data_IF_755764696816
#
_entry.id   IF_755764696816
#
_cell.length_a   1.000
_cell.length_b   1.000
_cell.length_c   1.000
_cell.angle_alpha   90.00
_cell.angle_beta   90.00
_cell.angle_gamma   90.00
#
_symmetry.space_group_name_H-M   'P 1'
#
loop_
_entity.id
_entity.type
_entity.pdbx_description
1 polymer ?
#
# COMPACT_ATOMS: atom_id res chain seq x y z
N UNK A 1 -2.34 -5.90 -8.55
CA UNK A 1 -0.96 -5.30 -8.81
C UNK A 1 0.01 -5.58 -7.54
N UNK A 2 -0.47 -6.91 -7.07
CA UNK A 2 0.52 -6.68 -5.62
C UNK A 2 1.47 -8.17 -6.07
N UNK A 3 0.83 -9.21 -6.96
CA UNK A 3 1.63 -10.04 -7.35
C UNK A 3 3.17 -9.80 -8.18
N UNK A 4 3.08 -8.59 -8.93
CA UNK A 4 3.80 -8.16 -9.96
C UNK A 4 5.02 -7.55 -8.83
N UNK A 5 4.82 -7.50 -7.71
CA UNK A 5 5.50 -6.52 -7.02
C UNK A 5 6.60 -8.22 -6.31
N UNK A 6 5.51 -9.22 -6.04
CA UNK A 6 6.42 -10.53 -5.62
C UNK A 6 6.71 -10.99 -6.21
N UNK A 7 6.49 -11.00 -7.33
CA UNK A 7 7.34 -11.78 -8.54
C UNK A 7 8.86 -10.88 -9.19
N UNK A 8 8.97 -9.83 -9.08
CA UNK A 8 9.90 -9.19 -9.57
C UNK A 8 10.97 -8.95 -8.14
N UNK A 9 10.51 -9.12 -6.94
CA UNK A 9 11.22 -9.34 -5.80
C UNK A 9 11.84 -10.78 -5.40
N UNK A 10 10.94 -12.14 -6.47
CA UNK A 10 11.70 -12.91 -6.55
C UNK A 10 12.47 -13.49 -7.75
N UNK A 11 12.54 -12.72 -8.38
CA UNK A 11 13.36 -12.58 -9.90
C UNK A 11 14.55 -12.30 -9.27
N UNK A 12 14.48 -11.14 -8.95
CA UNK A 12 15.47 -10.51 -8.49
C UNK A 12 16.73 -11.39 -7.27
N UNK A 13 15.91 -12.08 -6.57
CA UNK A 13 16.47 -12.67 -5.54
C UNK A 13 17.45 -13.84 -6.16
N UNK A 14 16.49 -14.62 -7.23
CA UNK A 14 17.03 -15.61 -8.30
C UNK A 14 18.36 -14.95 -8.89
N UNK A 15 18.18 -13.94 -9.38
CA UNK A 15 19.46 -13.22 -10.18
C UNK A 15 20.43 -13.18 -9.16
N UNK A 16 20.23 -12.60 -8.67
CA UNK A 16 21.38 -11.87 -7.62
C UNK A 16 22.07 -13.35 -7.13
N UNK A 17 21.42 -14.56 -7.00
CA UNK A 17 21.96 -15.85 -6.28
C UNK A 17 22.96 -16.32 -7.45
N UNK A 18 22.34 -16.46 -8.61
CA UNK A 18 22.90 -16.79 -9.82
C UNK A 18 24.03 -15.81 -9.82
N UNK A 19 24.06 -15.04 -9.71
CA UNK A 19 24.93 -13.79 -10.27
C UNK A 19 25.98 -14.14 -9.61
N UNK A 20 25.65 -14.09 -7.82
CA UNK A 20 27.06 -14.59 -6.87
C UNK A 20 27.68 -15.70 -6.83
N UNK A 21 26.74 -17.33 -7.40
CA UNK A 21 27.07 -18.27 -8.05
C UNK A 21 28.41 -18.29 -9.03
N UNK A 22 27.76 -17.07 -10.10
CA UNK A 22 28.66 -17.43 -10.99
C UNK A 22 29.91 -16.13 -11.33
N UNK A 23 29.55 -15.34 -9.58
CA UNK A 23 30.51 -14.84 -9.55
C UNK A 23 31.94 -15.35 -8.63
N UNK A 24 31.22 -16.00 -7.61
CA UNK A 24 32.25 -17.22 -6.69
C UNK A 24 32.68 -18.34 -7.94
N UNK A 25 32.22 -18.50 -8.73
CA UNK A 25 32.92 -19.80 -10.07
C UNK A 25 34.12 -19.09 -10.87
N UNK A 26 33.63 -18.13 -11.42
CA UNK A 26 34.58 -17.09 -11.82
C UNK A 26 36.17 -16.94 -11.13
N UNK A 27 35.54 -16.30 -9.98
CA UNK A 27 37.35 -15.89 -8.95
C UNK A 27 37.80 -17.51 -8.67
N UNK A 28 36.97 -18.61 -8.45
CA UNK A 28 37.69 -19.57 -8.48
C UNK A 28 38.18 -20.10 -9.38
N UNK A 29 38.06 -20.10 -10.89
CA UNK A 29 38.82 -20.82 -12.09
C UNK A 29 39.64 -19.53 -12.41
N UNK A 30 39.50 -18.13 -12.27
CA UNK A 30 40.58 -16.98 -12.25
C UNK A 30 41.97 -17.26 -11.17
N UNK A 31 41.35 -18.06 -10.07
CA UNK A 31 42.60 -18.19 -8.93
C UNK A 31 42.88 -19.12 -8.76
N UNK A 32 43.33 -20.37 -9.85
CA UNK A 32 43.95 -21.88 -9.32
C UNK A 32 44.88 -21.50 -8.35
N UNK A 33 45.00 -21.95 -7.38
CA UNK A 33 45.33 -21.87 -6.31
C UNK A 33 44.76 -22.30 -5.03
N UNK A 34 45.51 -23.51 -4.28
CA UNK A 34 45.43 -23.78 -2.57
C UNK A 34 46.11 -22.36 -2.06
N UNK A 35 45.59 -21.46 -1.61
CA UNK A 35 45.97 -20.57 -1.14
C UNK A 35 45.41 -20.19 0.42
N UNK A 36 46.22 -20.66 1.67
CA UNK A 36 45.64 -20.34 3.01
C UNK A 36 45.43 -18.97 3.88
N UNK A 37 44.97 -17.80 2.57
CA UNK A 37 44.67 -17.08 3.24
C UNK A 37 43.01 -16.24 2.61
N UNK A 38 42.41 -17.60 1.78
CA UNK A 38 41.25 -17.35 1.37
C UNK A 38 40.08 -17.21 2.45
N UNK A 39 40.14 -17.78 3.48
CA UNK A 39 39.05 -17.17 4.47
C UNK A 39 38.55 -15.99 5.04
N UNK A 40 39.71 -14.90 5.22
CA UNK A 40 39.82 -13.51 5.56
C UNK A 40 39.19 -13.02 4.45
N UNK A 41 39.55 -13.51 3.22
CA UNK A 41 38.74 -12.35 2.07
C UNK A 41 37.45 -13.50 1.60
N UNK A 42 37.20 -14.37 1.98
CA UNK A 42 35.34 -14.99 1.97
C UNK A 42 35.11 -14.22 3.41
N UNK A 43 35.31 -14.04 4.27
CA UNK A 43 34.38 -13.81 5.12
C UNK A 43 34.30 -11.97 5.06
N UNK A 44 34.99 -11.22 4.95
CA UNK A 44 35.02 -9.74 4.08
C UNK A 44 33.74 -9.82 3.47
N UNK A 45 33.84 -10.80 2.10
CA UNK A 45 32.98 -10.68 0.93
C UNK A 45 31.58 -10.83 1.65
N UNK A 46 31.23 -11.75 2.55
CA UNK A 46 30.49 -12.17 3.15
C UNK A 46 29.41 -11.29 3.50
N UNK A 47 30.59 -10.64 4.69
CA UNK A 47 29.72 -9.13 5.59
C UNK A 47 29.41 -8.17 4.61
N UNK A 48 30.50 -7.68 3.12
CA UNK A 48 29.78 -6.63 2.44
C UNK A 48 28.39 -7.45 1.77
N UNK A 49 28.16 -8.60 1.58
CA UNK A 49 27.16 -8.94 0.58
C UNK A 49 25.80 -8.60 1.72
N UNK A 50 25.67 -9.38 2.61
CA UNK A 50 24.81 -9.04 3.87
C UNK A 50 24.49 -7.74 4.21
N UNK A 51 25.95 -6.64 4.34
CA UNK A 51 25.30 -5.25 4.39
C UNK A 51 24.80 -4.66 3.45
N UNK A 52 25.01 -5.16 1.98
CA UNK A 52 24.05 -4.68 1.17
C UNK A 52 23.03 -5.26 1.26
N UNK A 53 22.80 -6.38 1.35
CA UNK A 53 21.14 -7.11 1.36
C UNK A 53 20.26 -5.94 2.49
N UNK A 54 20.92 -5.60 3.76
CA UNK A 54 20.40 -5.21 4.43
C UNK A 54 20.00 -3.55 4.34
N UNK A 55 20.99 -2.94 3.32
CA UNK A 55 20.39 -1.93 3.28
C UNK A 55 19.50 -1.97 2.04
N UNK A 56 19.62 -2.76 0.64
CA UNK A 56 18.64 -2.89 -0.13
C UNK A 56 17.19 -3.53 0.45
N UNK A 57 17.07 -3.80 1.41
CA UNK A 57 15.95 -4.26 2.66
C UNK A 57 15.08 -3.05 2.88
N UNK A 58 15.74 -2.10 3.64
CA UNK A 58 15.92 -1.57 4.61
C UNK A 58 15.08 0.32 3.37
N UNK A 59 15.83 0.22 2.19
CA UNK A 59 15.20 0.93 1.47
C UNK A 59 13.89 0.63 0.80
N UNK A 60 13.14 -0.37 0.44
CA UNK A 60 12.56 -0.94 0.12
C UNK A 60 11.45 -0.95 0.78
N UNK A 61 11.78 -0.96 1.99
CA UNK A 61 10.48 -0.96 3.20
C UNK A 61 10.58 0.64 3.51
N UNK A 62 11.32 1.60 3.41
CA UNK A 62 11.09 2.87 3.13
C UNK A 62 9.82 3.28 2.29
N UNK A 63 10.24 3.07 0.59
CA UNK A 63 10.05 3.32 -0.23
C UNK A 63 8.08 2.92 -0.45
N UNK A 64 7.88 1.50 0.61
CA UNK A 64 6.47 1.31 0.96
C UNK A 64 5.88 1.81 1.85
N UNK A 65 6.37 1.95 2.82
CA UNK A 65 5.73 2.97 4.04
C UNK A 65 5.13 3.93 3.37
N UNK A 66 5.70 4.56 2.66
CA UNK A 66 5.06 6.19 2.28
C UNK A 66 4.02 5.94 1.56
N UNK A 67 4.07 4.70 0.63
CA UNK A 67 2.24 4.72 0.03
C UNK A 67 1.91 4.61 1.33
N UNK A 68 1.67 3.73 1.69
CA UNK A 68 0.77 3.17 3.09
C UNK A 68 0.56 3.92 4.04
N UNK A 69 1.41 4.61 4.41
CA UNK A 69 1.02 5.84 5.11
C UNK A 69 0.29 7.09 4.54
N UNK A 70 0.54 7.48 3.24
CA UNK A 70 -0.40 8.06 2.50
C UNK A 70 -1.69 8.02 2.60
N UNK A 71 -2.08 6.34 1.93
CA UNK A 71 -3.46 5.84 1.97
C UNK A 71 -4.13 5.72 3.22
N UNK A 72 -3.64 5.70 4.38
CA UNK A 72 -4.15 5.54 5.70
C UNK A 72 -4.46 7.07 6.36
N UNK A 73 -3.60 8.06 5.89
CA UNK A 73 -3.84 9.22 6.05
C UNK A 73 -5.60 9.67 5.57
N UNK A 74 -5.33 9.97 4.11
CA UNK A 74 -6.17 9.94 3.15
C UNK A 74 -7.34 9.43 3.85
N UNK A 75 -7.61 7.77 4.33
CA UNK A 75 -8.83 7.42 4.49
C UNK A 75 -9.33 8.14 5.51
N UNK A 76 -8.23 8.00 6.73
CA UNK A 76 -8.56 9.10 7.70
C UNK A 76 -9.19 9.89 7.96
N UNK A 77 -8.51 11.19 7.22
CA UNK A 77 -9.26 12.62 6.98
C UNK A 77 -10.39 12.49 6.27
N UNK A 78 -10.54 11.67 5.79
CA UNK A 78 -11.89 11.69 4.75
C UNK A 78 -12.84 10.82 5.63
N UNK A 79 -13.30 9.71 6.50
CA UNK A 79 -14.18 9.36 7.63
C UNK A 79 -14.11 10.65 8.75
N UNK A 80 -13.11 11.22 9.43
CA UNK A 80 -13.68 12.68 9.94
C UNK A 80 -14.37 13.54 9.40
N UNK A 81 -13.94 13.88 7.62
CA UNK A 81 -14.41 14.75 6.86
C UNK A 81 -15.96 14.20 7.20
N UNK A 82 -16.06 13.32 6.70
CA UNK A 82 -17.81 12.85 6.33
C UNK A 82 -18.45 12.84 7.60
N UNK A 83 -17.97 12.30 9.02
CA UNK A 83 -18.40 12.31 10.10
C UNK A 83 -18.84 14.04 10.81
N UNK A 84 -17.99 14.99 10.29
CA UNK A 84 -18.41 16.41 10.77
C UNK A 84 -19.43 16.68 9.99
N UNK A 85 -19.36 16.47 8.71
CA UNK A 85 -20.37 16.83 7.60
C UNK A 85 -22.00 16.19 8.17
N UNK A 86 -21.73 15.37 8.51
CA UNK A 86 -22.49 14.36 8.63
C UNK A 86 -23.42 15.69 10.26
N UNK A 87 -22.95 15.36 10.96
CA UNK A 87 -22.31 16.32 12.64
C UNK A 87 -23.49 17.53 12.42
N UNK A 88 -23.03 18.16 11.14
CA UNK A 88 -23.76 19.58 10.88
C UNK A 88 -24.84 19.99 10.02
N UNK A 89 -25.42 18.90 9.07
CA UNK A 89 -25.77 18.95 8.26
C UNK A 89 -26.85 18.24 7.98
N UNK A 90 -26.86 16.86 8.36
CA UNK A 90 -27.61 15.64 7.89
C UNK A 90 -28.57 15.76 8.89
N UNK A 91 -29.72 14.82 8.35
CA UNK A 91 -30.77 14.40 9.61
C UNK A 91 -30.82 13.73 10.17
N UNK A 92 -30.61 13.67 11.40
CA UNK A 92 -30.57 12.97 12.88
C UNK A 92 -30.30 11.32 12.64
N UNK A 93 -31.22 10.82 11.43
CA UNK A 93 -30.92 9.39 10.68
C UNK A 93 -29.99 8.90 10.76
N UNK A 94 -28.91 9.95 9.43
CA UNK A 94 -27.82 9.34 8.91
C UNK A 94 -26.58 9.69 9.96
N UNK A 95 -26.57 10.41 11.31
CA UNK A 95 -25.39 10.13 12.57
C UNK A 95 -25.75 8.86 12.83
N UNK A 96 -26.91 8.10 13.51
CA UNK A 96 -27.26 7.10 14.41
C UNK A 96 -26.55 5.57 13.53
N UNK A 97 -26.74 5.98 11.90
CA UNK A 97 -26.36 5.02 10.81
C UNK A 97 -25.26 5.47 10.31
N UNK A 98 -24.48 5.82 10.76
CA UNK A 98 -22.49 6.35 10.49
C UNK A 98 -22.35 5.04 10.42
N UNK A 99 -22.13 3.68 11.19
CA UNK A 99 -21.44 2.54 10.92
C UNK A 99 -21.54 1.96 9.84
N UNK A 100 -23.32 2.46 8.86
CA UNK A 100 -23.55 1.57 7.50
C UNK A 100 -22.48 2.43 6.01
N UNK A 101 -21.66 3.37 6.76
CA UNK A 101 -20.65 3.96 5.64
C UNK A 101 -20.14 3.55 4.81
N UNK A 102 -20.26 3.39 3.55
CA UNK A 102 -19.90 2.60 2.94
C UNK A 102 -18.77 3.66 1.87
N UNK A 103 -17.71 3.45 1.84
CA UNK A 103 -16.58 4.19 1.18
C UNK A 103 -16.28 3.58 0.20
N UNK A 104 -16.10 4.29 -1.29
CA UNK A 104 -15.31 4.02 -2.61
C UNK A 104 -14.18 4.61 -2.81
N UNK A 105 -13.38 4.65 -2.99
CA UNK A 105 -12.03 5.28 -3.41
C UNK A 105 -12.53 5.67 -5.22
N UNK A 106 -12.64 6.50 -5.23
CA UNK A 106 -12.93 7.32 -6.67
C UNK A 106 -11.64 7.50 -7.61
N UNK A 107 -10.13 8.17 -6.87
CA UNK A 107 -9.01 8.21 -6.96
C UNK A 107 -8.17 8.85 -5.74
N UNK A 108 -6.89 8.83 -6.17
CA UNK A 108 -6.11 9.29 -4.90
C UNK A 108 -6.57 10.73 -4.40
N UNK A 109 -7.10 10.58 -2.92
CA UNK A 109 -7.36 11.46 -1.88
C UNK A 109 -9.24 12.05 -2.65
N UNK A 110 -10.02 11.52 -2.90
CA UNK A 110 -11.08 11.57 -3.41
C UNK A 110 -11.76 9.97 -3.37
N UNK A 111 -13.08 10.36 -2.32
CA UNK A 111 -13.52 9.21 -1.69
C UNK A 111 -15.20 9.59 -2.08
N UNK A 112 -16.31 8.64 -2.39
CA UNK A 112 -17.09 8.92 -1.94
C UNK A 112 -17.84 7.88 -0.79
N UNK A 113 -18.95 8.59 -0.08
CA UNK A 113 -19.16 8.01 1.33
C UNK A 113 -20.67 7.99 0.73
N UNK A 114 -21.53 6.88 1.18
CA UNK A 114 -22.84 6.57 1.11
C UNK A 114 -23.11 6.07 2.07
N UNK A 115 -24.03 6.74 3.04
CA UNK A 115 -24.25 6.50 4.24
C UNK A 115 -26.01 6.02 4.35
N UNK A 116 -26.66 4.68 4.79
CA UNK A 116 -27.77 4.44 4.57
C UNK A 116 -28.89 5.06 5.69
N UNK A 117 -30.09 4.91 5.02
CA UNK A 117 -31.14 5.51 6.12
C UNK A 117 -31.26 4.28 6.73
N UNK A 118 -32.42 3.90 7.87
CA UNK A 118 -33.18 2.97 8.84
C UNK A 118 -33.49 2.00 8.23
N UNK A 119 -34.54 2.58 6.78
CA UNK A 119 -34.67 1.50 6.18
C UNK A 119 -34.13 0.29 5.12
N UNK A 120 -32.81 1.35 5.14
CA UNK A 120 -31.87 1.01 3.51
C UNK A 120 -32.14 0.74 2.29
N UNK A 121 -33.48 1.68 1.89
CA UNK A 121 -33.68 1.95 0.97
C UNK A 121 -33.17 3.33 0.28
N UNK A 122 -32.61 4.08 1.43
CA UNK A 122 -32.54 5.54 0.18
C UNK A 122 -30.65 5.67 0.78
N UNK A 123 -29.67 6.40 0.37
CA UNK A 123 -28.16 6.57 0.79
C UNK A 123 -28.26 8.11 0.79
N UNK A 124 -27.19 8.66 2.09
CA UNK A 124 -26.78 9.87 1.36
C UNK A 124 -25.24 9.69 0.97
N UNK A 125 -25.12 9.91 -0.31
CA UNK A 125 -23.68 9.84 -0.77
C UNK A 125 -23.54 11.31 -0.47
N UNK A 126 -21.47 11.45 -0.56
CA UNK A 126 -21.16 12.84 -0.22
C UNK A 126 -19.18 12.54 -0.94
N UNK A 127 -19.28 13.56 -1.84
CA UNK A 127 -17.80 13.52 -2.31
C UNK A 127 -17.17 13.93 -1.46
N UNK A 128 -15.91 13.47 -1.29
CA UNK A 128 -14.53 14.19 -0.85
C UNK A 128 -13.56 13.97 -1.20
N UNK A 129 -12.71 15.45 -0.84
CA UNK A 129 -11.77 15.76 -1.79
C UNK A 129 -10.55 15.88 -0.51
N UNK A 130 -9.68 15.32 -0.01
CA UNK A 130 -8.94 15.39 0.85
C UNK A 130 -7.80 15.86 0.48
N UNK A 131 -7.26 15.96 -0.63
CA UNK A 131 -6.41 16.76 -1.30
C UNK A 131 -6.41 18.53 -0.50
N UNK A 132 -7.58 18.70 -0.23
CA UNK A 132 -7.44 20.18 0.42
C UNK A 132 -7.58 19.99 1.79
N UNK A 133 -7.04 21.22 2.52
CA UNK A 133 -6.94 21.86 3.79
C UNK A 133 -7.99 22.68 4.36
N UNK A 134 -8.98 22.58 4.90
CA UNK A 134 -9.61 21.41 5.10
C UNK A 134 -10.25 20.79 3.99
N UNK A 135 -10.78 19.32 4.21
CA UNK A 135 -11.08 18.53 3.42
C UNK A 135 -12.52 19.50 2.54
N UNK A 136 -12.75 18.98 1.52
CA UNK A 136 -13.75 19.61 0.67
C UNK A 136 -15.03 18.45 0.85
N UNK A 137 -15.99 18.57 1.49
CA UNK A 137 -17.23 17.48 1.34
C UNK A 137 -18.23 18.72 0.42
N UNK A 138 -18.80 17.50 -0.22
CA UNK A 138 -20.03 18.07 -1.26
C UNK A 138 -21.42 16.85 -1.43
N UNK A 139 -22.29 16.79 -1.29
CA UNK A 139 -23.43 16.26 -1.50
C UNK A 139 -23.23 15.83 -3.13
N UNK A 140 -23.71 14.11 -3.35
CA UNK A 140 -23.88 13.56 -4.22
C UNK A 140 -25.24 14.12 -4.77
N UNK A 141 -26.00 13.98 -5.40
CA UNK A 141 -27.41 13.92 -5.86
C UNK A 141 -27.64 12.60 -5.83
N UNK A 142 -27.03 11.43 -6.62
CA UNK A 142 -27.35 10.50 -6.69
C UNK A 142 -27.56 9.69 -5.60
N UNK A 143 -28.34 8.99 -5.22
CA UNK A 143 -28.64 7.48 -3.69
C UNK A 143 -28.37 6.21 -4.34
N UNK A 144 -27.46 6.10 -5.27
CA UNK A 144 -27.35 4.89 -5.39
C UNK A 144 -26.13 4.49 -4.43
N UNK A 145 -26.63 3.99 -3.96
CA UNK A 145 -25.53 2.44 -3.19
C UNK A 145 -23.70 2.79 -3.77
N UNK A 146 -22.40 2.57 -3.26
CA UNK A 146 -21.30 2.43 -4.40
C UNK A 146 -21.59 0.78 -4.27
N UNK A 147 -21.01 0.68 -5.39
CA UNK A 147 -21.12 -0.53 -5.92
C UNK A 147 -20.29 -1.39 -4.44
N UNK A 148 -20.40 -2.72 -4.52
CA UNK A 148 -19.19 -3.41 -3.44
C UNK A 148 -18.02 -2.69 -4.45
N UNK A 149 -17.30 -2.54 -3.64
CA UNK A 149 -15.69 -2.66 -3.78
C UNK A 149 -15.01 -3.80 -4.98
N UNK A 150 -14.89 -4.15 -6.14
CA UNK A 150 -14.15 -4.49 -6.57
C UNK A 150 -12.65 -4.83 -5.47
N UNK A 151 -12.74 -5.34 -4.75
CA UNK A 151 -11.57 -6.16 -4.08
C UNK A 151 -11.19 -6.88 -4.79
N UNK A 152 -9.92 -6.35 -5.46
CA UNK A 152 -9.17 -7.39 -7.07
C UNK A 152 -8.95 -8.16 -6.56
N UNK A 153 -9.91 -9.51 -7.18
CA UNK A 153 -9.97 -10.89 -6.72
C UNK A 153 -8.31 -11.71 -7.11
N UNK A 154 -8.12 -12.54 -5.89
CA UNK A 154 -7.37 -13.49 -5.50
C UNK A 154 -8.10 -14.00 -5.19
N UNK A 155 -8.79 -15.11 -5.25
CA UNK A 155 -9.36 -16.45 -4.53
C UNK A 155 -8.58 -17.44 -5.05
N UNK A 156 -8.42 -18.71 -4.47
CA UNK A 156 -7.78 -20.63 -4.51
C UNK A 156 -6.87 -20.32 -4.66
#
# INVERSE_FOLDING_TARGET
>A
MSIILASFGNLGLIASADLVMRFAERKRAERGIEDPHLPVAADRGAIALLGAGVVGLALSGIATHHLIVSETNATTANAKAVERWVNRYAAPMYHRNLETANTARLAAGNFRTCIADDARRHFLCLFVDTRRRPPKVVRDPSEEPNKPEQTGGGGL
#
